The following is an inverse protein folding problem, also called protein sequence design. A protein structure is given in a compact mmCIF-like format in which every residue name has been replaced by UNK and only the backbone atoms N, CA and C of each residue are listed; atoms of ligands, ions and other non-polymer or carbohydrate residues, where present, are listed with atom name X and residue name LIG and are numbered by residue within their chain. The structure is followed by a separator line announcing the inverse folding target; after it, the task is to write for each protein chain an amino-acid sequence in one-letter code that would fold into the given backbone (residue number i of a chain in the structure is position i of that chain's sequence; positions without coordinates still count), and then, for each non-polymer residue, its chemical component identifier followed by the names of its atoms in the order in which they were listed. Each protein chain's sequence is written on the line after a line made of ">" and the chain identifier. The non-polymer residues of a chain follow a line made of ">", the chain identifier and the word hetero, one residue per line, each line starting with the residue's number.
data_IF_418200565251
#
_entry.id   IF_418200565251
#
_cell.length_a   1.000
_cell.length_b   1.000
_cell.length_c   1.000
_cell.angle_alpha   90.00
_cell.angle_beta   90.00
_cell.angle_gamma   90.00
#
_symmetry.space_group_name_H-M   'P 1'
#
loop_
_entity.id
_entity.type
_entity.pdbx_description
1 polymer ?
#
# COMPACT_ATOMS: atom_id res chain seq x y z
N UNK A 1 -4.86 -13.17 -28.48
CA UNK A 1 -4.21 -12.08 -27.68
C UNK A 1 -4.20 -12.47 -26.20
N UNK A 2 -3.69 -11.61 -25.36
CA UNK A 2 -3.65 -11.93 -23.91
C UNK A 2 -3.78 -10.65 -23.08
N UNK A 3 -3.60 -10.75 -21.79
CA UNK A 3 -3.71 -9.54 -20.93
C UNK A 3 -2.58 -8.56 -21.24
N UNK A 4 -2.82 -7.29 -21.05
CA UNK A 4 -1.76 -6.29 -21.33
C UNK A 4 -1.35 -5.55 -20.05
N UNK A 5 -2.13 -5.66 -19.01
CA UNK A 5 -1.78 -4.96 -17.75
C UNK A 5 -2.03 -3.46 -17.91
N UNK A 6 -2.91 -3.09 -18.80
CA UNK A 6 -3.20 -1.64 -19.02
C UNK A 6 -4.62 -1.31 -18.58
N UNK A 7 -5.57 -2.13 -18.95
CA UNK A 7 -6.98 -1.86 -18.55
C UNK A 7 -7.39 -0.44 -18.94
N UNK A 8 -8.35 0.13 -18.26
CA UNK A 8 -8.79 1.51 -18.60
C UNK A 8 -7.97 2.55 -17.82
N UNK A 9 -6.89 2.14 -17.21
CA UNK A 9 -6.03 3.09 -16.44
C UNK A 9 -6.83 3.80 -15.33
N UNK A 10 -6.42 3.60 -14.10
CA UNK A 10 -7.11 4.24 -12.96
C UNK A 10 -6.86 5.75 -12.96
N UNK A 11 -7.62 6.46 -12.16
CA UNK A 11 -7.48 7.93 -12.10
C UNK A 11 -6.12 8.33 -11.55
N UNK A 12 -5.87 9.61 -11.49
CA UNK A 12 -4.57 10.11 -10.96
C UNK A 12 -3.39 9.44 -11.68
N UNK A 13 -2.21 9.60 -11.17
CA UNK A 13 -1.01 9.00 -11.83
C UNK A 13 -0.79 7.57 -11.36
N UNK A 14 -1.24 6.61 -12.12
CA UNK A 14 -1.04 5.18 -11.74
C UNK A 14 -1.62 4.26 -12.81
N UNK A 15 -1.40 4.58 -14.05
CA UNK A 15 -1.94 3.74 -15.15
C UNK A 15 -0.82 2.87 -15.74
N UNK A 16 0.37 3.40 -15.82
CA UNK A 16 1.50 2.61 -16.37
C UNK A 16 2.73 2.80 -15.48
N UNK A 17 2.53 3.17 -14.24
CA UNK A 17 3.69 3.37 -13.33
C UNK A 17 4.35 2.02 -13.00
N UNK A 18 5.54 2.09 -12.44
CA UNK A 18 6.29 0.85 -12.10
C UNK A 18 5.71 0.15 -10.88
N UNK A 19 4.91 -0.85 -11.07
CA UNK A 19 4.33 -1.59 -9.91
C UNK A 19 2.83 -1.76 -10.12
N UNK A 20 2.18 -0.78 -10.71
CA UNK A 20 0.72 -0.92 -10.97
C UNK A 20 0.45 -2.23 -11.70
N UNK A 21 1.40 -2.68 -12.47
CA UNK A 21 1.25 -3.98 -13.17
C UNK A 21 1.00 -5.09 -12.14
N UNK A 22 1.36 -4.86 -10.91
CA UNK A 22 1.14 -5.88 -9.85
C UNK A 22 0.08 -5.41 -8.86
N UNK A 23 -0.13 -4.12 -8.77
CA UNK A 23 -1.16 -3.60 -7.82
C UNK A 23 -2.50 -4.31 -8.04
N UNK A 24 -3.04 -4.90 -7.02
CA UNK A 24 -4.35 -5.61 -7.17
C UNK A 24 -5.49 -4.61 -7.36
N UNK A 25 -6.65 -5.07 -7.72
CA UNK A 25 -7.80 -4.14 -7.92
C UNK A 25 -8.14 -3.42 -6.62
N UNK A 26 -7.76 -3.99 -5.50
CA UNK A 26 -8.06 -3.33 -4.20
C UNK A 26 -6.97 -2.31 -3.86
N UNK A 27 -5.75 -2.75 -3.78
CA UNK A 27 -4.64 -1.81 -3.46
C UNK A 27 -4.63 -0.66 -4.47
N UNK A 28 -4.98 -0.93 -5.69
CA UNK A 28 -5.00 0.15 -6.72
C UNK A 28 -5.86 1.32 -6.24
N UNK A 29 -7.11 1.07 -5.96
CA UNK A 29 -7.99 2.17 -5.48
C UNK A 29 -7.42 2.79 -4.21
N UNK A 30 -6.84 1.99 -3.35
CA UNK A 30 -6.26 2.54 -2.10
C UNK A 30 -5.17 3.56 -2.42
N UNK A 31 -4.29 3.23 -3.33
CA UNK A 31 -3.20 4.18 -3.70
C UNK A 31 -3.77 5.33 -4.52
N UNK A 32 -4.64 5.04 -5.45
CA UNK A 32 -5.25 6.12 -6.28
C UNK A 32 -5.94 7.14 -5.37
N UNK A 33 -6.85 6.69 -4.55
CA UNK A 33 -7.55 7.63 -3.63
C UNK A 33 -6.53 8.41 -2.81
N UNK A 34 -5.49 7.75 -2.37
CA UNK A 34 -4.45 8.43 -1.57
C UNK A 34 -3.37 9.03 -2.48
N UNK A 35 -3.55 8.94 -3.78
CA UNK A 35 -2.52 9.50 -4.71
C UNK A 35 -1.14 8.94 -4.37
N UNK A 36 -1.03 7.64 -4.24
CA UNK A 36 0.28 7.03 -3.89
C UNK A 36 0.98 6.49 -5.14
N UNK A 37 2.16 5.96 -4.98
CA UNK A 37 2.90 5.38 -6.13
C UNK A 37 2.96 3.85 -5.96
N UNK A 38 3.09 3.14 -7.06
CA UNK A 38 3.14 1.67 -6.99
C UNK A 38 4.38 1.21 -6.21
N UNK A 39 5.54 1.37 -6.78
CA UNK A 39 6.79 0.94 -6.08
C UNK A 39 6.82 1.53 -4.67
N UNK A 40 6.46 2.77 -4.53
CA UNK A 40 6.45 3.40 -3.18
C UNK A 40 5.60 2.56 -2.23
N UNK A 41 4.33 2.45 -2.49
CA UNK A 41 3.44 1.64 -1.61
C UNK A 41 3.96 0.20 -1.53
N UNK A 42 4.26 -0.40 -2.66
CA UNK A 42 4.78 -1.80 -2.64
C UNK A 42 5.96 -1.91 -1.68
N UNK A 43 6.71 -0.86 -1.53
CA UNK A 43 7.88 -0.90 -0.60
C UNK A 43 7.39 -0.87 0.84
N UNK A 44 6.72 0.18 1.23
CA UNK A 44 6.21 0.27 2.63
C UNK A 44 5.40 -0.98 2.98
N UNK A 45 4.58 -1.44 2.07
CA UNK A 45 3.77 -2.66 2.35
C UNK A 45 4.70 -3.84 2.67
N UNK A 46 5.77 -3.98 1.93
CA UNK A 46 6.71 -5.11 2.20
C UNK A 46 7.45 -4.88 3.51
N UNK A 47 8.04 -3.73 3.68
CA UNK A 47 8.78 -3.44 4.94
C UNK A 47 7.86 -3.60 6.15
N UNK A 48 6.71 -3.00 6.11
CA UNK A 48 5.76 -3.12 7.26
C UNK A 48 5.48 -4.59 7.56
N UNK A 49 5.31 -5.39 6.55
CA UNK A 49 5.03 -6.83 6.78
C UNK A 49 6.21 -7.50 7.48
N UNK A 50 7.41 -7.22 7.05
CA UNK A 50 8.60 -7.85 7.70
C UNK A 50 8.77 -7.31 9.12
N UNK A 51 8.78 -6.01 9.28
CA UNK A 51 8.95 -5.43 10.64
C UNK A 51 7.81 -5.88 11.56
N UNK A 52 6.59 -5.73 11.13
CA UNK A 52 5.44 -6.16 11.97
C UNK A 52 5.63 -7.61 12.43
N UNK A 53 6.05 -8.47 11.54
CA UNK A 53 6.26 -9.89 11.93
C UNK A 53 7.45 -10.00 12.88
N UNK A 54 8.44 -9.17 12.71
CA UNK A 54 9.62 -9.22 13.61
C UNK A 54 9.25 -8.75 15.01
N UNK A 55 8.71 -7.56 15.12
CA UNK A 55 8.32 -7.05 16.46
C UNK A 55 7.01 -7.70 16.92
N UNK A 56 6.14 -8.02 16.00
CA UNK A 56 4.85 -8.66 16.37
C UNK A 56 4.10 -7.75 17.35
N UNK A 57 3.08 -7.08 16.89
CA UNK A 57 2.30 -6.19 17.80
C UNK A 57 2.51 -4.73 17.39
N UNK A 58 2.62 -4.46 16.12
CA UNK A 58 2.81 -3.05 15.67
C UNK A 58 1.45 -2.37 15.47
N UNK A 59 1.31 -1.16 15.92
CA UNK A 59 0.01 -0.45 15.78
C UNK A 59 0.10 0.65 14.71
N UNK A 60 -0.90 1.48 14.61
CA UNK A 60 -0.87 2.57 13.59
C UNK A 60 0.28 3.54 13.88
N UNK A 61 0.45 3.92 15.12
CA UNK A 61 1.54 4.88 15.47
C UNK A 61 2.87 4.44 14.85
N UNK A 62 3.23 3.20 15.01
CA UNK A 62 4.51 2.72 14.41
C UNK A 62 4.47 2.92 12.89
N UNK A 63 3.32 2.74 12.29
CA UNK A 63 3.21 2.93 10.82
C UNK A 63 3.48 4.39 10.46
N UNK A 64 2.73 5.30 11.02
CA UNK A 64 2.95 6.74 10.71
C UNK A 64 4.40 7.13 11.03
N UNK A 65 5.08 6.36 11.83
CA UNK A 65 6.50 6.68 12.16
C UNK A 65 7.44 5.96 11.18
N UNK A 66 7.33 4.67 11.08
CA UNK A 66 8.22 3.92 10.14
C UNK A 66 8.12 4.51 8.74
N UNK A 67 6.96 4.43 8.14
CA UNK A 67 6.78 5.03 6.78
C UNK A 67 6.05 6.37 6.91
N UNK A 68 6.62 7.29 7.64
CA UNK A 68 5.97 8.61 7.84
C UNK A 68 5.91 9.42 6.55
N UNK A 69 5.27 8.91 5.53
CA UNK A 69 5.16 9.69 4.27
C UNK A 69 4.24 10.89 4.50
N UNK A 70 3.35 10.79 5.45
CA UNK A 70 2.43 11.92 5.76
C UNK A 70 1.56 11.57 6.97
N UNK A 71 0.39 12.13 7.07
CA UNK A 71 -0.47 11.86 8.28
C UNK A 71 -1.55 10.83 7.95
N UNK A 72 -2.46 11.17 7.08
CA UNK A 72 -3.54 10.21 6.71
C UNK A 72 -3.02 9.22 5.67
N UNK A 73 -1.97 9.59 4.98
CA UNK A 73 -1.40 8.69 3.94
C UNK A 73 -0.96 7.37 4.56
N UNK A 74 -0.21 7.41 5.63
CA UNK A 74 0.23 6.15 6.28
C UNK A 74 -0.94 5.47 6.99
N UNK A 75 -1.88 6.25 7.46
CA UNK A 75 -3.04 5.65 8.16
C UNK A 75 -3.89 4.84 7.19
N UNK A 76 -3.97 5.25 5.96
CA UNK A 76 -4.77 4.49 4.96
C UNK A 76 -4.00 3.23 4.55
N UNK A 77 -2.74 3.36 4.28
CA UNK A 77 -1.93 2.17 3.90
C UNK A 77 -1.91 1.17 5.06
N UNK A 78 -1.68 1.65 6.26
CA UNK A 78 -1.66 0.73 7.43
C UNK A 78 -3.06 0.21 7.72
N UNK A 79 -4.03 1.09 7.82
CA UNK A 79 -5.42 0.63 8.09
C UNK A 79 -5.82 -0.46 7.09
N UNK A 80 -5.19 -0.48 5.95
CA UNK A 80 -5.50 -1.53 4.95
C UNK A 80 -4.88 -2.86 5.38
N UNK A 81 -3.59 -2.88 5.59
CA UNK A 81 -2.93 -4.14 6.03
C UNK A 81 -3.50 -4.59 7.38
N UNK A 82 -3.85 -3.65 8.22
CA UNK A 82 -4.41 -4.02 9.56
C UNK A 82 -5.78 -4.68 9.41
N UNK A 83 -6.73 -3.97 8.87
CA UNK A 83 -8.10 -4.53 8.71
C UNK A 83 -8.08 -5.74 7.77
N UNK A 84 -7.26 -5.71 6.76
CA UNK A 84 -7.21 -6.85 5.80
C UNK A 84 -6.71 -8.11 6.50
N UNK A 85 -5.57 -8.04 7.14
CA UNK A 85 -5.03 -9.24 7.84
C UNK A 85 -3.52 -9.38 7.56
N UNK A 86 -2.97 -8.57 6.69
CA UNK A 86 -1.51 -8.67 6.41
C UNK A 86 -0.71 -8.42 7.69
N UNK A 87 -1.14 -7.48 8.48
CA UNK A 87 -0.42 -7.19 9.75
C UNK A 87 -1.42 -7.13 10.91
N UNK A 88 -0.96 -6.91 12.11
CA UNK A 88 -1.90 -6.86 13.26
C UNK A 88 -1.82 -5.50 13.97
N UNK A 89 -2.76 -5.22 14.83
CA UNK A 89 -2.75 -3.92 15.55
C UNK A 89 -2.54 -4.16 17.05
N UNK A 90 -1.43 -4.72 17.42
CA UNK A 90 -1.16 -4.98 18.86
C UNK A 90 -2.31 -5.78 19.48
#
# INVERSE_FOLDING_TARGET
>A
GSNSGRRSAPPLNLTGLPGTEKLNEKEKELCQVVRLVPGAYLEYKSALLNECHKQGGLRLAQARALIKIDVNKTRKIYDFLIREGYITKA
#
